data_IF_098066132062
#
_entry.id   IF_098066132062
#
_cell.length_a   1.000
_cell.length_b   1.000
_cell.length_c   1.000
_cell.angle_alpha   90.00
_cell.angle_beta   90.00
_cell.angle_gamma   90.00
#
_symmetry.space_group_name_H-M   'P 1'
#
loop_
_entity.id
_entity.type
_entity.pdbx_description
1 polymer ?
#
# COMPACT_ATOMS: atom_id res chain seq x y z
N UNK A 1 -11.84 -29.35 46.05
CA UNK A 1 -11.63 -28.83 44.70
C UNK A 1 -11.42 -27.13 44.15
N UNK A 2 -10.64 -27.23 44.20
CA UNK A 2 -9.68 -26.46 43.99
C UNK A 2 -9.90 -25.62 41.81
N UNK A 3 -9.59 -24.72 41.36
CA UNK A 3 -8.76 -23.36 41.73
C UNK A 3 -9.32 -22.35 40.82
N UNK A 4 -9.67 -20.97 41.86
CA UNK A 4 -9.49 -19.90 41.17
C UNK A 4 -9.23 -19.18 39.55
N UNK A 5 -9.83 -18.25 39.07
CA UNK A 5 -9.63 -17.44 37.87
C UNK A 5 -7.87 -16.94 38.50
N UNK A 6 -7.57 -16.87 37.26
CA UNK A 6 -6.29 -15.67 36.45
C UNK A 6 -6.22 -15.92 35.42
N UNK A 7 -5.75 -14.92 34.75
CA UNK A 7 -4.40 -14.53 33.47
C UNK A 7 -4.60 -15.39 32.15
N UNK A 8 -4.64 -14.58 30.80
CA UNK A 8 -4.36 -13.33 30.68
C UNK A 8 -4.41 -13.46 29.10
N UNK A 9 -4.92 -11.82 28.65
CA UNK A 9 -5.00 -10.95 27.11
C UNK A 9 -3.66 -10.97 26.97
N UNK A 10 -3.08 -11.63 25.91
CA UNK A 10 -1.78 -11.92 25.52
C UNK A 10 -2.16 -11.20 24.03
N UNK A 11 -2.23 -10.00 24.08
CA UNK A 11 -2.41 -9.01 22.68
C UNK A 11 -1.15 -9.43 22.42
N UNK A 12 -0.58 -9.94 21.99
CA UNK A 12 0.31 -9.84 20.36
C UNK A 12 0.12 -8.96 18.93
N UNK A 13 0.80 -7.52 19.22
CA UNK A 13 0.91 -6.33 18.40
C UNK A 13 1.95 -7.50 17.70
N UNK A 14 1.77 -8.12 16.66
CA UNK A 14 2.73 -7.80 15.06
C UNK A 14 2.75 -7.04 14.74
N UNK A 15 3.74 -5.99 15.18
CA UNK A 15 4.44 -5.07 14.21
C UNK A 15 5.22 -5.96 13.39
N UNK A 16 4.93 -6.15 11.89
CA UNK A 16 5.36 -6.95 11.49
C UNK A 16 7.46 -6.43 10.80
N UNK A 17 7.86 -6.24 11.61
CA UNK A 17 9.68 -6.02 11.74
C UNK A 17 9.47 -7.07 10.19
N UNK A 18 9.63 -6.60 9.13
CA UNK A 18 9.75 -7.33 7.73
C UNK A 18 11.58 -7.31 7.67
N UNK A 19 12.33 -7.68 8.54
CA UNK A 19 13.65 -7.99 8.39
C UNK A 19 13.58 -9.75 7.56
N UNK A 20 13.48 -10.21 6.60
CA UNK A 20 13.46 -11.73 6.16
C UNK A 20 13.70 -11.12 4.58
N UNK A 21 14.77 -11.64 4.24
CA UNK A 21 15.16 -12.11 3.03
C UNK A 21 14.35 -12.46 2.32
N UNK A 22 13.49 -12.25 1.10
CA UNK A 22 12.64 -13.02 -0.07
C UNK A 22 13.48 -14.04 -0.96
N UNK A 23 14.77 -14.85 -0.11
CA UNK A 23 15.36 -14.81 -1.30
C UNK A 23 15.54 -16.41 -0.27
N UNK A 24 14.74 -17.60 -0.90
CA UNK A 24 15.07 -19.00 -1.30
C UNK A 24 13.59 -20.20 -1.13
N UNK A 25 12.27 -19.43 -0.79
CA UNK A 25 10.97 -20.62 -0.53
C UNK A 25 10.21 -20.56 -1.85
N UNK A 26 10.49 -19.67 -2.44
CA UNK A 26 9.41 -19.17 -3.16
C UNK A 26 9.63 -19.73 -4.91
N UNK A 27 10.36 -20.52 -5.10
CA UNK A 27 11.06 -20.76 -6.47
C UNK A 27 10.13 -22.03 -7.06
N UNK A 28 9.20 -22.87 -6.42
CA UNK A 28 8.39 -24.56 -7.17
C UNK A 28 7.49 -24.05 -7.21
N UNK A 29 6.75 -23.45 -6.67
CA UNK A 29 4.54 -24.05 -6.42
C UNK A 29 3.91 -22.94 -6.75
N UNK A 30 4.22 -21.86 -7.62
CA UNK A 30 3.72 -20.07 -7.32
C UNK A 30 2.61 -20.26 -8.89
N UNK A 31 2.73 -22.03 -9.32
CA UNK A 31 1.97 -21.54 -10.42
C UNK A 31 0.27 -22.47 -10.61
N UNK A 32 0.19 -22.98 -9.14
CA UNK A 32 -1.31 -23.61 -9.19
C UNK A 32 -2.12 -22.63 -8.27
N UNK A 33 -3.67 -22.27 -9.74
CA UNK A 33 -4.56 -22.16 -9.30
C UNK A 33 -4.76 -20.49 -9.44
N UNK A 34 -5.22 -19.83 -10.68
CA UNK A 34 -5.41 -18.77 -10.69
C UNK A 34 -6.78 -18.93 -11.78
N UNK A 35 -8.04 -19.29 -11.52
CA UNK A 35 -9.02 -19.52 -12.29
C UNK A 35 -9.67 -17.89 -12.41
N UNK A 36 -10.16 -17.60 -13.29
CA UNK A 36 -10.30 -16.30 -13.71
C UNK A 36 -9.36 -14.80 -14.38
N UNK A 37 -7.90 -15.76 -14.72
CA UNK A 37 -7.24 -15.11 -15.47
C UNK A 37 -6.93 -15.55 -17.04
N UNK A 38 -6.23 -14.54 -17.93
CA UNK A 38 -5.77 -14.82 -19.03
C UNK A 38 -4.76 -15.80 -18.48
N UNK A 39 -4.65 -17.02 -19.41
CA UNK A 39 -3.40 -17.73 -19.46
C UNK A 39 -1.97 -17.38 -20.26
N UNK A 40 -2.48 -16.31 -21.22
CA UNK A 40 -1.15 -15.68 -21.73
C UNK A 40 -1.06 -14.74 -21.24
N UNK A 41 -1.54 -13.79 -20.62
CA UNK A 41 -1.10 -12.62 -19.82
C UNK A 41 -0.17 -13.45 -18.63
N UNK A 42 -0.71 -14.44 -18.00
CA UNK A 42 0.05 -14.74 -16.70
C UNK A 42 1.25 -15.69 -17.09
N UNK A 43 1.29 -16.29 -18.49
CA UNK A 43 2.85 -16.89 -19.16
C UNK A 43 3.93 -15.94 -19.34
N UNK A 44 3.05 -14.51 -19.96
CA UNK A 44 3.76 -13.81 -20.65
C UNK A 44 4.71 -12.91 -19.27
N UNK A 45 3.76 -12.71 -18.50
CA UNK A 45 4.07 -12.00 -17.16
C UNK A 45 5.56 -13.00 -16.65
N UNK A 46 5.41 -14.14 -16.33
CA UNK A 46 5.62 -15.25 -15.56
C UNK A 46 7.18 -15.14 -16.48
N UNK A 47 7.20 -15.28 -17.90
CA UNK A 47 8.24 -15.55 -18.59
C UNK A 47 9.26 -14.39 -18.41
N UNK A 48 8.53 -12.89 -18.18
CA UNK A 48 9.63 -11.61 -17.82
C UNK A 48 10.17 -11.48 -16.53
N UNK A 49 9.90 -12.95 -15.72
CA UNK A 49 10.57 -13.03 -14.79
C UNK A 49 9.41 -12.67 -13.06
N UNK A 50 8.09 -12.29 -13.26
CA UNK A 50 7.22 -12.00 -12.21
C UNK A 50 6.96 -13.37 -11.96
N UNK A 51 6.48 -13.04 -10.63
CA UNK A 51 6.40 -14.30 -9.63
C UNK A 51 4.99 -14.01 -9.52
N UNK A 52 3.85 -14.54 -9.36
CA UNK A 52 2.28 -14.98 -9.91
C UNK A 52 1.46 -15.31 -8.61
N UNK A 53 0.82 -14.78 -7.60
CA UNK A 53 0.20 -14.77 -6.52
C UNK A 53 -1.15 -14.57 -6.39
N UNK A 54 -1.36 -14.08 -5.16
CA UNK A 54 -2.56 -13.29 -4.74
C UNK A 54 -1.85 -12.39 -3.76
N UNK A 55 -3.02 -11.24 -3.82
CA UNK A 55 -2.91 -10.22 -3.22
C UNK A 55 -4.29 -9.95 -2.02
N UNK A 56 -4.43 -10.01 -0.80
CA UNK A 56 -5.32 -9.75 -0.30
C UNK A 56 -4.94 -8.76 0.94
N UNK A 57 -5.95 -7.13 0.45
CA UNK A 57 -5.77 -6.28 1.76
C UNK A 57 -7.15 -6.09 2.61
N UNK A 58 -6.45 -5.93 3.76
CA UNK A 58 -7.66 -6.34 4.63
C UNK A 58 -8.70 -5.05 4.58
N UNK A 59 -9.52 -4.38 5.10
CA UNK A 59 -9.97 -3.19 5.36
C UNK A 59 -9.31 -2.13 6.75
N UNK A 60 -8.68 -2.43 7.18
CA UNK A 60 -7.91 -1.53 7.65
C UNK A 60 -6.38 -1.28 7.19
N UNK A 61 -6.49 -1.99 5.69
CA UNK A 61 -5.54 -2.09 5.03
C UNK A 61 -3.89 -2.95 5.43
N UNK A 62 -4.12 -3.60 6.11
CA UNK A 62 -2.81 -4.81 6.01
C UNK A 62 -2.70 -5.76 4.49
N UNK A 63 -1.59 -5.33 4.20
CA UNK A 63 -1.37 -6.40 2.70
C UNK A 63 -1.17 -7.42 3.04
N UNK A 64 -1.44 -8.78 2.21
CA UNK A 64 -1.08 -10.28 2.68
C UNK A 64 -0.85 -10.81 1.36
N UNK A 65 0.33 -10.83 1.36
CA UNK A 65 0.55 -11.76 -0.31
C UNK A 65 0.55 -13.36 0.16
N UNK A 66 -0.34 -14.03 -0.70
CA UNK A 66 -0.71 -15.31 -0.47
C UNK A 66 -0.34 -16.10 -2.18
N UNK A 67 0.05 -17.83 -1.84
CA UNK A 67 0.75 -18.49 -2.69
C UNK A 67 -0.50 -19.34 -3.49
N UNK A 68 -1.89 -19.20 -2.81
CA UNK A 68 -2.85 -19.64 -4.16
C UNK A 68 -4.14 -18.59 -3.39
N UNK A 69 -5.58 -18.63 -4.36
CA UNK A 69 -7.01 -17.80 -4.12
C UNK A 69 -7.09 -18.17 -2.54
N UNK A 70 -7.44 -17.55 -2.10
CA UNK A 70 -8.44 -17.70 -0.56
C UNK A 70 -9.55 -17.60 -0.94
N UNK A 71 -10.29 -18.70 -0.31
CA UNK A 71 -11.82 -18.74 -0.58
C UNK A 71 -12.46 -17.92 0.47
N UNK A 72 -13.56 -17.13 -0.17
CA UNK A 72 -14.52 -15.94 0.72
C UNK A 72 -13.18 -14.80 0.93
N UNK A 73 -11.99 -14.77 0.34
CA UNK A 73 -11.42 -13.50 0.60
C UNK A 73 -11.44 -12.76 -0.55
N UNK A 74 -12.00 -11.23 -0.37
CA UNK A 74 -11.76 -10.26 -1.50
C UNK A 74 -9.65 -10.30 -1.77
N UNK A 75 -9.61 -10.53 -2.64
CA UNK A 75 -8.13 -10.52 -3.14
C UNK A 75 -7.98 -10.55 -4.70
N UNK A 76 -6.97 -10.06 -5.10
CA UNK A 76 -6.63 -9.56 -6.32
C UNK A 76 -5.53 -10.71 -7.06
N UNK A 77 -5.32 -11.03 -8.13
CA UNK A 77 -4.28 -11.43 -8.72
C UNK A 77 -2.91 -10.58 -8.92
N UNK A 78 -1.71 -11.13 -8.45
CA UNK A 78 -0.61 -10.29 -8.01
C UNK A 78 0.83 -10.45 -8.44
N UNK A 79 1.25 -10.39 -9.44
CA UNK A 79 2.78 -10.06 -10.26
C UNK A 79 3.73 -9.17 -9.20
N UNK A 80 4.69 -10.24 -8.52
CA UNK A 80 5.48 -9.71 -7.57
C UNK A 80 6.76 -9.77 -8.81
N UNK A 81 7.71 -8.82 -8.94
CA UNK A 81 9.26 -8.90 -9.28
C UNK A 81 10.20 -8.41 -8.06
N UNK A 82 11.09 -9.64 -8.16
CA UNK A 82 11.93 -9.22 -7.15
C UNK A 82 13.28 -8.33 -7.55
N UNK A 83 13.44 -8.48 -8.72
CA UNK A 83 14.25 -7.33 -9.47
C UNK A 83 13.34 -6.92 -10.79
N UNK A 84 13.52 -5.72 -11.12
CA UNK A 84 12.89 -4.77 -12.00
C UNK A 84 13.99 -4.28 -13.13
N UNK A 85 13.41 -4.47 -13.91
CA UNK A 85 14.34 -4.14 -15.82
C UNK A 85 13.67 -3.06 -16.66
N UNK A 86 14.02 -1.97 -16.54
CA UNK A 86 13.65 -0.67 -17.35
C UNK A 86 13.27 -1.22 -18.71
N UNK A 87 11.51 -1.11 -19.11
CA UNK A 87 10.90 -1.03 -20.20
C UNK A 87 10.22 -2.79 -20.42
N UNK A 88 10.71 -3.33 -19.27
CA UNK A 88 9.80 -4.72 -19.30
C UNK A 88 8.39 -4.68 -19.12
N UNK A 89 7.43 -4.20 -18.39
CA UNK A 89 6.16 -4.11 -18.33
C UNK A 89 5.73 -3.53 -19.81
N UNK A 90 6.17 -2.40 -20.04
CA UNK A 90 5.86 -2.13 -21.25
C UNK A 90 5.42 -2.63 -22.41
N UNK A 91 6.47 -3.80 -22.75
CA UNK A 91 5.89 -5.02 -23.55
C UNK A 91 4.96 -6.33 -23.30
N UNK A 92 4.85 -6.06 -22.16
CA UNK A 92 3.61 -7.27 -21.73
C UNK A 92 2.46 -6.84 -22.03
N UNK A 93 1.37 -7.90 -22.35
CA UNK A 93 -0.01 -7.78 -22.25
C UNK A 93 -0.52 -7.43 -21.08
N UNK A 94 -0.85 -6.26 -21.56
CA UNK A 94 -1.60 -5.91 -20.37
C UNK A 94 -3.30 -6.69 -20.19
N UNK A 95 -3.16 -6.92 -18.32
CA UNK A 95 -4.24 -7.41 -17.88
C UNK A 95 -5.85 -6.72 -17.81
N UNK A 96 -6.79 -7.38 -18.26
CA UNK A 96 -8.07 -6.73 -18.23
C UNK A 96 -8.92 -7.06 -17.28
N UNK A 97 -8.40 -7.36 -16.32
CA UNK A 97 -9.36 -7.69 -15.13
C UNK A 97 -8.36 -6.56 -13.82
N UNK A 98 -9.59 -6.17 -13.11
CA UNK A 98 -8.36 -5.95 -11.62
C UNK A 98 -7.32 -7.09 -10.99
N UNK A 99 -6.32 -6.36 -11.09
CA UNK A 99 -4.87 -6.65 -10.55
C UNK A 99 -4.11 -6.13 -9.55
N UNK A 100 -3.08 -6.63 -9.52
CA UNK A 100 -1.93 -6.00 -8.24
C UNK A 100 -0.25 -5.74 -8.49
N UNK A 101 0.44 -5.05 -8.74
CA UNK A 101 1.51 -4.84 -9.19
C UNK A 101 2.87 -4.86 -7.97
N UNK A 102 3.62 -5.51 -7.19
CA UNK A 102 4.56 -5.61 -6.40
C UNK A 102 5.74 -5.30 -7.13
N UNK A 103 6.25 -3.98 -6.55
CA UNK A 103 8.12 -3.85 -6.74
C UNK A 103 8.65 -3.38 -6.10
N UNK A 104 7.96 -3.79 -4.86
CA UNK A 104 8.57 -3.63 -3.56
C UNK A 104 10.27 -3.95 -3.27
N UNK A 105 10.89 -3.15 -2.76
CA UNK A 105 12.84 -3.04 -2.88
C UNK A 105 13.23 -3.68 -4.14
N UNK A 106 12.74 -3.08 -5.55
CA UNK A 106 13.62 -3.08 -6.43
C UNK A 106 14.13 -1.38 -7.01
N UNK A 107 14.42 -1.55 -7.71
CA UNK A 107 15.42 -0.34 -8.73
C UNK A 107 14.33 0.33 -9.48
N UNK A 108 13.03 0.18 -9.29
CA UNK A 108 12.03 0.82 -10.15
C UNK A 108 12.56 2.57 -9.60
N UNK A 109 12.19 2.92 -10.31
CA UNK A 109 12.09 4.89 -10.48
C UNK A 109 11.18 5.76 -11.26
N UNK A 110 11.34 7.00 -11.42
CA UNK A 110 10.51 7.61 -12.09
C UNK A 110 10.36 7.66 -13.71
N UNK A 111 11.33 6.93 -14.25
CA UNK A 111 11.09 6.42 -15.63
C UNK A 111 10.46 5.11 -16.05
N UNK A 112 10.73 4.22 -15.40
CA UNK A 112 9.78 2.81 -14.94
C UNK A 112 8.22 3.36 -14.59
N UNK A 113 7.83 4.31 -13.54
CA UNK A 113 6.51 4.83 -13.56
C UNK A 113 5.39 5.08 -14.92
N UNK A 114 6.63 5.14 -15.43
CA UNK A 114 5.30 5.90 -16.96
C UNK A 114 5.36 4.15 -17.52
N UNK A 115 5.75 3.21 -17.55
CA UNK A 115 5.38 2.02 -18.14
C UNK A 115 3.81 1.65 -17.48
N UNK A 116 3.84 1.88 -16.33
CA UNK A 116 2.31 1.36 -15.39
C UNK A 116 1.47 2.57 -15.97
N UNK A 117 1.55 3.57 -17.03
CA UNK A 117 0.14 4.24 -16.91
C UNK A 117 -0.63 3.72 -17.78
N UNK A 118 -0.33 2.65 -18.97
CA UNK A 118 -0.93 2.17 -20.02
C UNK A 118 -2.13 0.83 -18.76
N UNK A 119 -1.68 0.87 -17.46
CA UNK A 119 -2.72 -0.63 -16.94
C UNK A 119 -4.01 0.22 -16.21
N UNK A 120 -4.64 -0.15 -17.16
CA UNK A 120 -5.90 0.60 -16.78
C UNK A 120 -6.61 0.05 -15.66
N UNK A 121 -6.58 -1.43 -15.30
CA UNK A 121 -7.03 -2.13 -14.26
C UNK A 121 -6.19 -2.37 -13.24
N UNK A 122 -5.13 -1.88 -13.14
CA UNK A 122 -4.21 -2.13 -12.27
C UNK A 122 -4.89 -1.20 -11.00
N UNK A 123 -4.72 -2.01 -9.76
CA UNK A 123 -5.69 -1.40 -8.84
C UNK A 123 -5.08 -1.64 -7.06
N UNK A 124 -3.66 -2.23 -6.91
CA UNK A 124 -3.46 -2.06 -6.32
C UNK A 124 -1.49 -2.16 -6.52
N UNK A 125 -0.97 -0.84 -6.01
CA UNK A 125 0.59 -0.93 -6.36
C UNK A 125 1.58 -0.94 -5.27
N UNK A 126 2.56 -1.57 -4.83
CA UNK A 126 3.40 -1.20 -4.13
C UNK A 126 5.08 -1.18 -4.48
N UNK A 127 5.15 -0.13 -4.61
CA UNK A 127 6.69 0.70 -4.84
C UNK A 127 7.13 0.92 -3.38
N UNK A 128 7.12 0.26 -2.11
CA UNK A 128 8.09 0.68 -1.00
C UNK A 128 9.25 0.39 -1.44
N UNK A 129 9.97 0.87 -0.43
CA UNK A 129 12.13 0.87 -0.58
C UNK A 129 12.29 0.56 -1.90
N UNK A 130 11.72 1.67 -3.17
CA UNK A 130 11.83 2.04 -4.08
C UNK A 130 12.90 3.59 -4.45
N UNK A 131 13.14 3.13 -5.76
CA UNK A 131 13.73 4.88 -6.14
C UNK A 131 12.83 6.16 -6.29
N UNK A 132 11.35 5.47 -6.38
CA UNK A 132 11.20 6.72 -6.81
C UNK A 132 10.89 8.04 -6.18
N UNK A 133 10.88 9.47 -6.59
CA UNK A 133 10.73 10.49 -6.00
C UNK A 133 9.38 11.16 -6.31
N UNK A 134 9.07 12.50 -5.94
CA UNK A 134 8.20 13.10 -6.11
C UNK A 134 7.61 13.66 -7.42
N UNK A 135 8.66 13.44 -8.28
CA UNK A 135 8.62 14.18 -9.71
C UNK A 135 7.79 13.15 -10.46
N UNK A 136 8.09 11.57 -9.92
CA UNK A 136 7.47 10.44 -10.72
C UNK A 136 5.74 10.25 -10.41
N UNK A 137 5.59 11.19 -9.27
CA UNK A 137 3.77 10.18 -8.74
C UNK A 137 2.85 11.31 -9.64
N UNK A 138 3.60 12.19 -10.36
CA UNK A 138 2.05 12.22 -11.14
C UNK A 138 1.72 11.56 -12.01
N UNK A 139 2.47 10.62 -12.39
CA UNK A 139 1.75 9.67 -14.02
C UNK A 139 1.27 8.80 -13.51
N UNK A 140 1.35 8.46 -11.89
CA UNK A 140 -0.19 7.30 -11.69
C UNK A 140 -1.48 8.06 -11.25
N UNK A 141 -1.37 9.09 -11.97
CA UNK A 141 -3.04 10.12 -12.23
C UNK A 141 -3.52 8.98 -13.75
N UNK A 142 -2.83 8.92 -14.20
CA UNK A 142 -2.90 8.20 -15.39
C UNK A 142 -4.18 6.53 -15.14
N UNK A 143 -3.50 6.11 -14.14
CA UNK A 143 -4.26 4.85 -13.94
C UNK A 143 -5.46 4.84 -12.92
N UNK A 144 -6.57 4.48 -13.26
CA UNK A 144 -7.38 5.49 -13.33
C UNK A 144 -8.37 4.49 -12.11
N UNK A 145 -7.87 3.02 -11.86
CA UNK A 145 -8.22 1.77 -11.24
C UNK A 145 -7.22 1.82 -9.54
N UNK A 146 -5.97 2.86 -9.44
CA UNK A 146 -5.39 2.58 -8.66
C UNK A 146 -6.42 2.64 -7.37
N UNK A 147 -6.33 1.83 -6.45
CA UNK A 147 -7.24 1.96 -4.99
C UNK A 147 -6.13 2.02 -4.10
N UNK A 148 -4.93 1.06 -4.01
CA UNK A 148 -3.77 1.25 -3.33
C UNK A 148 -2.21 1.09 -3.48
N UNK A 149 -2.27 2.04 -3.00
CA UNK A 149 -0.59 2.61 -3.02
C UNK A 149 0.32 2.55 -1.62
N UNK A 150 1.45 1.75 -2.05
CA UNK A 150 2.20 1.46 -0.77
C UNK A 150 3.92 2.52 -1.43
N UNK A 151 4.13 3.33 -0.65
CA UNK A 151 5.36 4.48 -1.07
C UNK A 151 6.02 3.95 0.13
N UNK A 152 5.85 3.17 1.10
CA UNK A 152 6.75 3.32 2.29
C UNK A 152 8.53 3.29 2.31
N UNK A 153 9.19 4.13 2.82
CA UNK A 153 10.49 4.04 2.61
C UNK A 153 11.41 4.70 1.20
N UNK A 154 10.31 5.05 0.22
CA UNK A 154 10.52 5.76 -0.76
C UNK A 154 11.45 7.21 -0.58
N UNK A 155 11.81 7.87 -1.46
CA UNK A 155 11.86 9.70 -1.49
C UNK A 155 10.94 10.62 -1.84
N UNK A 156 9.96 10.14 -1.28
CA UNK A 156 8.81 11.17 -1.68
C UNK A 156 8.69 12.03 -0.61
N UNK A 157 8.32 13.25 -0.65
CA UNK A 157 7.81 14.16 0.20
C UNK A 157 6.49 14.76 -0.10
N UNK A 158 6.27 16.37 1.20
CA UNK A 158 5.41 16.49 1.02
C UNK A 158 4.97 17.19 -0.82
N UNK A 159 5.80 17.51 -1.88
CA UNK A 159 5.87 17.88 -3.02
C UNK A 159 4.90 16.66 -3.94
N UNK A 160 5.41 15.53 -3.09
CA UNK A 160 4.59 14.08 -4.27
C UNK A 160 3.55 14.05 -3.33
N UNK A 161 2.90 14.32 -2.27
CA UNK A 161 1.52 14.08 -1.79
C UNK A 161 1.04 15.16 -2.30
N UNK A 162 1.42 16.25 -3.02
CA UNK A 162 0.27 17.64 -4.02
C UNK A 162 0.25 16.92 -5.38
N UNK A 163 1.25 16.02 -5.61
CA UNK A 163 0.67 15.54 -6.82
C UNK A 163 -0.10 13.83 -7.03
N UNK A 164 0.09 13.03 -6.18
CA UNK A 164 -0.93 12.08 -5.59
C UNK A 164 -2.05 12.28 -5.24
N UNK A 165 -2.83 13.61 -5.11
CA UNK A 165 -4.09 14.45 -4.76
C UNK A 165 -4.57 14.42 -5.97
N UNK A 166 -4.50 14.23 -6.95
CA UNK A 166 -4.54 14.15 -8.11
C UNK A 166 -5.43 13.25 -8.54
N UNK A 167 -4.88 11.73 -7.81
CA UNK A 167 -5.44 9.98 -8.25
C UNK A 167 -6.60 10.03 -7.19
N UNK A 168 -7.85 10.65 -7.55
CA UNK A 168 -8.39 10.56 -7.23
C UNK A 168 -9.67 9.20 -6.80
N UNK A 169 -8.87 8.42 -6.84
CA UNK A 169 -9.45 6.58 -7.22
C UNK A 169 -8.99 5.66 -5.66
N UNK A 170 -7.94 6.47 -4.72
CA UNK A 170 -7.21 5.98 -3.85
C UNK A 170 -8.01 6.16 -2.40
N UNK A 171 -8.17 4.56 -2.32
CA UNK A 171 -8.81 4.21 -0.84
C UNK A 171 -8.25 3.89 0.02
N UNK A 172 -6.35 3.69 -0.40
CA UNK A 172 -5.56 3.32 1.05
C UNK A 172 -4.32 3.52 0.56
N UNK A 173 -3.74 4.55 1.38
CA UNK A 173 -1.99 4.96 0.93
C UNK A 173 -0.95 4.73 2.06
N UNK A 174 -0.08 4.12 2.08
CA UNK A 174 1.13 3.86 2.74
C UNK A 174 2.22 4.80 2.62
N UNK A 175 2.67 5.48 3.27
CA UNK A 175 4.30 6.38 3.14
C UNK A 175 5.05 6.43 4.05
N UNK A 176 4.77 5.20 5.14
CA UNK A 176 5.56 5.80 6.29
C UNK A 176 7.32 5.35 5.80
N UNK A 177 7.94 5.82 7.37
CA UNK A 177 9.63 6.10 7.01
C UNK A 177 9.70 7.22 5.47
N UNK A 178 9.06 8.14 5.14
CA UNK A 178 9.86 8.78 4.48
C UNK A 178 9.57 10.46 4.93
N UNK A 179 9.69 10.94 4.12
CA UNK A 179 10.38 12.79 4.49
C UNK A 179 8.77 13.62 4.95
N UNK A 180 7.98 12.76 4.39
CA UNK A 180 6.30 13.77 4.63
C UNK A 180 6.05 14.46 6.06
N UNK A 181 5.73 15.65 5.90
CA UNK A 181 5.69 16.29 6.97
C UNK A 181 3.97 16.89 6.38
N UNK A 182 3.44 17.62 7.84
CA UNK A 182 2.32 17.84 7.98
C UNK A 182 1.57 18.41 6.76
N UNK A 183 2.18 19.54 5.77
CA UNK A 183 2.06 20.30 4.86
C UNK A 183 1.36 19.05 3.48
N UNK A 184 1.92 18.15 3.44
CA UNK A 184 1.93 16.75 2.59
C UNK A 184 0.56 15.78 2.85
N UNK A 185 0.43 15.59 4.44
CA UNK A 185 -1.19 14.91 4.88
C UNK A 185 -2.13 15.99 4.62
N UNK A 186 -2.08 17.65 4.09
CA UNK A 186 -3.29 18.32 4.60
C UNK A 186 -3.41 18.82 2.74
N UNK A 187 -2.72 18.07 1.86
CA UNK A 187 -2.67 18.38 0.36
C UNK A 187 -3.88 17.18 0.27
N UNK A 188 -4.26 16.50 0.74
CA UNK A 188 -4.61 14.57 0.65
C UNK A 188 -6.23 14.67 0.63
N UNK A 189 -6.78 15.92 1.86
CA UNK A 189 -7.84 16.06 1.83
C UNK A 189 -8.73 16.02 0.78
N UNK A 190 -8.51 16.26 -0.38
CA UNK A 190 -9.58 16.12 -1.42
C UNK A 190 -9.88 15.04 -2.32
N UNK A 191 -9.21 13.93 -1.39
CA UNK A 191 -8.92 12.67 -1.91
C UNK A 191 -10.28 12.11 -1.03
N UNK A 192 -11.98 11.98 -1.73
CA UNK A 192 -12.90 12.18 -0.82
C UNK A 192 -13.05 10.23 -0.70
N UNK A 193 -12.41 9.51 -1.54
CA UNK A 193 -12.37 7.91 -1.25
C UNK A 193 -11.45 7.67 -0.20
N UNK A 194 -10.67 8.04 0.08
CA UNK A 194 -9.55 7.85 1.21
C UNK A 194 -9.81 7.25 2.78
N UNK A 195 -9.73 6.02 2.49
CA UNK A 195 -10.03 5.17 3.54
C UNK A 195 -9.36 4.66 4.73
N UNK A 196 -8.13 4.68 4.38
CA UNK A 196 -6.55 4.48 4.92
C UNK A 196 -5.51 5.15 4.63
N UNK A 197 -4.99 5.83 5.82
CA UNK A 197 -3.44 6.50 6.00
C UNK A 197 -2.80 5.96 6.50
N UNK A 198 -1.24 5.63 6.20
CA UNK A 198 -0.45 5.12 7.37
C UNK A 198 0.70 6.09 7.30
N UNK A 199 1.39 6.65 7.80
CA UNK A 199 1.95 8.13 8.41
C UNK A 199 3.20 7.43 9.54
N UNK A 200 3.28 5.84 9.45
CA UNK A 200 4.23 5.01 10.54
C UNK A 200 5.92 6.19 10.09
N UNK A 201 6.55 6.25 10.82
CA UNK A 201 7.80 7.16 11.34
C UNK A 201 8.26 8.34 9.96
N UNK A 202 6.89 9.16 9.94
CA UNK A 202 7.27 10.19 9.51
C UNK A 202 7.34 11.68 10.16
N UNK A 203 7.44 12.73 9.57
CA UNK A 203 7.67 13.72 10.12
C UNK A 203 6.24 14.93 10.86
N UNK A 204 5.21 14.50 10.49
CA UNK A 204 3.99 14.73 11.10
C UNK A 204 3.66 15.08 11.99
N UNK A 205 3.00 16.20 12.93
CA UNK A 205 2.78 16.29 13.94
C UNK A 205 1.73 16.75 14.47
N UNK A 206 1.41 17.08 15.41
CA UNK A 206 -0.58 17.67 16.07
C UNK A 206 -1.24 18.83 14.80
N UNK A 207 -0.16 19.15 14.36
CA UNK A 207 -0.73 20.36 13.13
C UNK A 207 -1.23 19.94 11.85
N UNK A 208 -1.28 18.14 12.01
CA UNK A 208 -1.83 18.03 10.54
C UNK A 208 -3.56 17.58 11.25
N UNK A 209 -3.73 17.45 12.22
CA UNK A 209 -4.69 16.65 13.17
C UNK A 209 -6.48 17.59 12.48
N UNK A 210 -5.97 18.85 12.50
CA UNK A 210 -7.35 19.30 12.30
C UNK A 210 -7.93 19.50 10.88
N UNK A 211 -6.68 18.40 9.96
CA UNK A 211 -7.26 18.63 8.54
C UNK A 211 -7.68 16.93 8.44
N UNK A 212 -7.25 15.92 9.12
CA UNK A 212 -7.71 14.74 9.53
C UNK A 212 -8.73 14.57 9.96
N UNK A 213 -8.92 15.55 10.89
CA UNK A 213 -11.15 15.70 11.45
C UNK A 213 -12.31 15.65 10.04
N UNK A 214 -11.37 16.61 9.07
CA UNK A 214 -11.64 17.10 7.87
C UNK A 214 -12.67 15.96 6.88
N UNK A 215 -11.23 14.99 6.71
CA UNK A 215 -11.13 13.45 6.29
C UNK A 215 -12.59 12.81 6.72
N UNK A 216 -13.78 13.17 5.81
CA UNK A 216 -14.94 12.46 5.88
C UNK A 216 -15.10 10.50 5.67
N UNK A 217 -14.15 10.20 4.91
CA UNK A 217 -14.02 9.45 4.63
C UNK A 217 -13.02 7.79 4.97
N UNK A 218 -11.96 9.20 5.81
CA UNK A 218 -11.12 7.85 6.81
C UNK A 218 -11.63 7.07 8.13
N UNK A 219 -11.24 5.84 7.64
CA UNK A 219 -11.42 5.27 8.69
C UNK A 219 -10.24 4.21 9.39
N UNK A 220 -9.26 4.65 8.94
CA UNK A 220 -7.99 3.79 9.75
C UNK A 220 -6.98 4.25 9.31
N UNK A 221 -6.41 5.28 10.51
CA UNK A 221 -5.15 6.29 10.52
C UNK A 221 -4.21 5.22 11.45
N UNK A 222 -2.96 5.15 10.91
CA UNK A 222 -1.14 4.74 12.02
C UNK A 222 -0.47 6.10 11.97
N UNK A 223 -0.24 6.01 12.85
CA UNK A 223 0.56 7.42 13.72
C UNK A 223 1.70 7.19 14.58
N UNK A 224 2.29 5.50 14.43
CA UNK A 224 3.59 5.33 15.41
C UNK A 224 4.68 5.86 14.97
N UNK A 225 5.11 6.24 15.76
CA UNK A 225 6.76 6.85 15.60
C UNK A 225 6.44 8.01 14.71
N UNK A 226 5.34 9.16 14.98
CA UNK A 226 5.60 10.64 14.37
C UNK A 226 5.92 11.34 15.96
N UNK A 227 5.59 12.75 15.62
CA UNK A 227 5.85 13.88 16.76
C UNK A 227 4.38 14.22 16.89
N UNK A 228 3.22 13.26 16.69
CA UNK A 228 1.68 13.48 16.77
C UNK A 228 1.73 13.09 18.64
N UNK A 229 1.54 13.50 19.47
CA UNK A 229 1.28 13.81 20.81
C UNK A 229 0.02 12.82 21.24
N UNK A 230 0.15 12.49 22.45
CA UNK A 230 -1.18 11.80 23.45
C UNK A 230 -2.68 12.43 23.07
N UNK A 231 -2.10 13.63 23.42
CA UNK A 231 -3.12 14.74 23.56
C UNK A 231 -3.56 15.37 22.16
N UNK A 232 -3.14 15.11 21.16
CA UNK A 232 -3.31 15.55 20.45
C UNK A 232 -4.43 14.43 19.41
N UNK A 233 -3.82 13.09 19.53
CA UNK A 233 -4.75 11.53 19.31
C UNK A 233 -6.33 11.94 20.10
N UNK A 234 -5.91 12.49 21.80
CA UNK A 234 -7.13 12.38 22.36
C UNK A 234 -8.25 13.47 21.91
N UNK A 235 -7.91 14.22 21.05
CA UNK A 235 -8.47 15.51 20.65
C UNK A 235 -9.28 14.83 18.99
N UNK A 236 -8.30 14.36 18.34
CA UNK A 236 -8.85 13.96 17.28
C UNK A 236 -9.90 12.78 17.38
N UNK A 237 -9.92 11.96 18.45
CA UNK A 237 -10.85 11.08 18.64
C UNK A 237 -12.36 11.90 19.20
N UNK A 238 -11.73 12.33 20.13
CA UNK A 238 -13.25 13.24 20.16
C UNK A 238 -13.94 13.93 19.06
N UNK A 239 -12.95 14.46 18.07
CA UNK A 239 -13.49 15.08 17.11
C UNK A 239 -14.25 13.66 15.70
N UNK A 240 -13.23 12.32 16.19
CA UNK A 240 -13.67 11.70 15.17
C UNK A 240 -13.52 10.23 15.68
N UNK A 241 -14.80 9.74 16.67
CA UNK A 241 -14.59 8.81 17.52
C UNK A 241 -14.96 7.39 16.76
N UNK A 242 -15.78 7.59 15.80
CA UNK A 242 -15.61 6.33 14.38
C UNK A 242 -14.21 6.16 13.60
N UNK A 243 -13.11 6.90 14.15
CA UNK A 243 -11.59 6.62 13.41
C UNK A 243 -11.24 6.00 13.96
N UNK A 244 -10.54 4.62 13.50
CA UNK A 244 -9.63 3.63 13.82
C UNK A 244 -8.19 4.34 13.95
N UNK A 245 -7.67 4.86 15.40
CA UNK A 245 -6.50 5.37 15.19
C UNK A 245 -5.71 4.20 15.99
N UNK A 246 -4.03 3.69 15.20
CA UNK A 246 -3.07 2.83 15.59
C UNK A 246 -1.95 4.06 15.90
N UNK A 247 -1.10 3.41 17.25
CA UNK A 247 -0.25 3.62 17.76
C UNK A 247 0.68 3.54 18.21
#
# INVERSE_FOLDING_TARGET
MNKTCKLSILFLLLVGFWSGSVSGKYRGEIVKATKGFDPAVMKAWGQAGALIGWLAVSEHGQWRYLEGKPDGVDSLPVFLWQEYKPGVIARLPAPSVPFAIGLGGTKMDNSGLKELASLQYLRSLDLSHTRVTDSGLGQLAAIKALRNLDLGASLVTDRGLKELARVKSLHKLYFGSTAVADAGVKALIDLEDLQVLYLYNTKVTDACLPALADFKSLRSLLLTKTGVTDEGVDALIEARPELVIMR
#
